data_IF_877529420004
#
_entry.id   IF_877529420004
#
_cell.length_a   1.000
_cell.length_b   1.000
_cell.length_c   1.000
_cell.angle_alpha   90.00
_cell.angle_beta   90.00
_cell.angle_gamma   90.00
#
_symmetry.space_group_name_H-M   'P 1'
#
loop_
_entity.id
_entity.type
_entity.pdbx_description
1 polymer ?
#
# COMPACT_ATOMS: atom_id res chain seq x y z
N UNK A 1 41.24 -20.78 23.88
CA UNK A 1 40.50 -21.05 22.57
C UNK A 1 39.43 -22.28 22.29
N UNK A 2 39.51 -22.79 23.55
CA UNK A 2 38.65 -24.16 23.58
C UNK A 2 36.84 -23.46 24.35
N UNK A 3 36.82 -22.30 25.15
CA UNK A 3 35.35 -22.01 25.34
C UNK A 3 34.68 -21.39 24.17
N UNK A 4 34.92 -21.04 23.01
CA UNK A 4 33.89 -20.04 21.74
C UNK A 4 33.09 -21.46 21.16
N UNK A 5 33.08 -22.33 21.72
CA UNK A 5 32.27 -22.85 20.60
C UNK A 5 30.11 -23.22 20.73
N UNK A 6 30.12 -22.21 22.40
CA UNK A 6 28.97 -21.94 22.43
C UNK A 6 28.45 -20.70 22.64
N UNK A 7 29.31 -19.86 22.15
CA UNK A 7 28.81 -18.29 21.96
C UNK A 7 28.22 -17.70 21.40
N UNK A 8 27.79 -16.93 21.40
CA UNK A 8 26.54 -16.64 20.46
C UNK A 8 27.49 -14.97 19.51
N UNK A 9 27.28 -14.62 18.47
CA UNK A 9 27.82 -13.68 17.73
C UNK A 9 28.39 -12.76 18.19
N UNK A 10 27.46 -12.25 18.92
CA UNK A 10 27.90 -10.68 19.69
C UNK A 10 29.31 -10.99 20.68
N UNK A 11 28.83 -12.10 21.35
CA UNK A 11 30.30 -12.46 22.33
C UNK A 11 31.61 -12.84 21.45
N UNK A 12 31.36 -13.39 20.60
CA UNK A 12 33.05 -13.69 19.44
C UNK A 12 33.49 -12.35 19.03
N UNK A 13 32.20 -11.55 18.48
CA UNK A 13 32.57 -9.95 18.04
C UNK A 13 33.63 -9.83 19.22
N UNK A 14 33.16 -9.16 20.61
CA UNK A 14 33.91 -8.85 21.37
C UNK A 14 35.11 -9.47 21.64
N UNK A 15 35.51 -10.79 21.41
CA UNK A 15 36.66 -11.68 21.44
C UNK A 15 37.43 -11.04 20.37
N UNK A 16 37.21 -10.52 19.49
CA UNK A 16 37.76 -10.37 18.10
C UNK A 16 38.55 -9.32 18.24
N UNK A 17 38.09 -8.18 18.45
CA UNK A 17 38.38 -6.85 18.96
C UNK A 17 39.09 -6.83 19.95
N UNK A 18 39.33 -7.02 21.07
CA UNK A 18 39.83 -7.53 22.03
C UNK A 18 41.19 -7.74 21.46
N UNK A 19 41.24 -9.33 20.87
CA UNK A 19 42.54 -9.85 20.61
C UNK A 19 43.05 -8.89 19.25
N UNK A 20 42.42 -7.76 18.52
CA UNK A 20 42.72 -7.23 17.46
C UNK A 20 43.50 -5.58 18.01
N UNK A 21 43.09 -5.22 19.54
CA UNK A 21 43.92 -4.11 20.13
C UNK A 21 44.85 -4.60 20.81
N UNK A 22 45.12 -5.80 21.29
CA UNK A 22 45.79 -7.01 22.14
C UNK A 22 47.76 -6.94 21.64
N UNK A 23 48.00 -6.26 22.25
CA UNK A 23 50.19 -6.48 21.64
C UNK A 23 50.43 -7.98 22.02
N UNK A 24 50.01 -8.46 20.80
CA UNK A 24 50.53 -10.21 20.49
C UNK A 24 51.51 -10.29 19.56
N UNK A 25 52.41 -11.28 19.53
CA UNK A 25 53.03 -11.60 18.19
C UNK A 25 52.38 -11.84 17.38
N UNK A 26 52.94 -10.57 16.01
CA UNK A 26 51.84 -10.53 14.32
C UNK A 26 50.95 -11.62 14.02
N UNK A 27 52.21 -12.86 13.90
CA UNK A 27 51.71 -14.18 13.57
C UNK A 27 50.16 -14.95 13.88
N UNK A 28 50.71 -14.60 15.05
CA UNK A 28 50.16 -15.65 16.48
C UNK A 28 48.70 -14.55 16.27
N UNK A 29 48.41 -13.53 16.38
CA UNK A 29 47.31 -12.67 16.58
C UNK A 29 46.82 -12.93 14.70
N UNK A 30 47.18 -12.85 13.64
CA UNK A 30 46.97 -13.06 12.67
C UNK A 30 46.26 -14.49 12.51
N UNK A 31 46.74 -15.69 13.14
CA UNK A 31 46.07 -16.99 12.76
C UNK A 31 44.74 -17.05 14.13
N UNK A 32 44.89 -16.00 15.22
CA UNK A 32 43.99 -16.07 15.76
C UNK A 32 42.77 -15.60 16.00
N UNK A 33 42.79 -14.59 14.90
CA UNK A 33 41.88 -13.56 14.43
C UNK A 33 40.50 -14.35 12.87
N UNK A 34 41.97 -14.77 12.19
CA UNK A 34 41.92 -15.34 11.37
C UNK A 34 40.23 -16.85 11.42
N UNK A 35 40.58 -17.70 12.41
CA UNK A 35 40.09 -18.76 12.88
C UNK A 35 38.69 -18.34 13.61
N UNK A 36 38.79 -17.35 14.12
CA UNK A 36 37.59 -16.48 14.99
C UNK A 36 37.10 -15.74 14.07
N UNK A 37 37.32 -15.20 12.82
CA UNK A 37 36.51 -14.96 11.37
C UNK A 37 35.78 -15.98 11.60
N UNK A 38 36.62 -17.21 11.13
CA UNK A 38 35.89 -18.24 10.15
C UNK A 38 34.49 -18.74 11.10
N UNK A 39 34.95 -18.56 12.48
CA UNK A 39 34.12 -19.45 13.72
C UNK A 39 32.95 -18.42 13.68
N UNK A 40 32.94 -16.73 13.70
CA UNK A 40 32.04 -15.89 13.54
C UNK A 40 31.08 -15.95 12.64
N UNK A 41 31.52 -16.35 11.19
CA UNK A 41 31.04 -16.39 10.15
C UNK A 41 29.88 -17.54 10.38
N UNK A 42 30.43 -18.63 10.59
CA UNK A 42 29.45 -20.02 10.53
C UNK A 42 28.02 -19.45 11.56
N UNK A 43 28.39 -18.80 12.75
CA UNK A 43 27.72 -18.53 13.74
C UNK A 43 26.59 -18.11 14.16
N UNK A 44 26.92 -16.28 12.91
CA UNK A 44 26.29 -15.56 12.55
C UNK A 44 25.30 -16.01 11.40
N UNK A 45 26.03 -17.08 10.49
CA UNK A 45 24.94 -17.72 9.58
C UNK A 45 23.61 -18.73 10.30
N UNK A 46 24.06 -19.04 10.90
CA UNK A 46 23.03 -20.06 11.87
C UNK A 46 22.37 -18.85 12.50
N UNK A 47 22.60 -18.36 13.52
CA UNK A 47 21.88 -17.17 14.07
C UNK A 47 20.77 -16.51 13.43
N UNK A 48 21.08 -15.62 11.76
CA UNK A 48 20.07 -15.07 11.14
C UNK A 48 19.35 -16.39 10.20
N UNK A 49 19.75 -16.99 10.15
CA UNK A 49 18.85 -18.83 9.89
C UNK A 49 17.61 -18.26 10.93
N UNK A 50 18.37 -18.78 11.80
CA UNK A 50 17.37 -19.04 13.13
C UNK A 50 16.08 -18.01 13.94
N UNK A 51 16.53 -16.75 13.51
CA UNK A 51 16.20 -15.93 13.42
C UNK A 51 14.87 -15.62 12.21
N UNK A 52 15.53 -15.39 11.35
CA UNK A 52 14.62 -15.84 9.98
C UNK A 52 13.83 -16.83 9.88
N UNK A 53 14.12 -18.03 10.26
CA UNK A 53 13.26 -19.25 10.66
C UNK A 53 11.92 -19.20 11.23
N UNK A 54 11.93 -18.57 12.59
CA UNK A 54 11.26 -18.33 13.33
C UNK A 54 9.96 -17.01 13.04
N UNK A 55 10.35 -16.71 12.13
CA UNK A 55 9.14 -15.48 11.58
C UNK A 55 7.73 -16.13 11.36
N UNK A 56 7.04 -15.14 12.38
CA UNK A 56 5.37 -15.70 12.45
C UNK A 56 4.63 -15.10 10.54
N UNK A 57 3.83 -16.32 10.29
CA UNK A 57 3.41 -16.03 9.42
C UNK A 57 2.74 -14.38 8.30
N UNK A 58 2.57 -13.77 9.86
CA UNK A 58 1.41 -12.64 9.95
C UNK A 58 2.72 -11.71 10.71
N UNK A 59 3.55 -11.26 10.21
CA UNK A 59 4.38 -10.12 10.35
C UNK A 59 3.85 -8.31 10.51
N UNK A 60 3.96 -7.80 11.13
CA UNK A 60 3.71 -6.77 11.63
C UNK A 60 4.93 -5.62 11.33
N UNK A 61 4.24 -4.49 10.70
CA UNK A 61 5.85 -3.08 10.23
C UNK A 61 7.02 -3.06 11.41
N UNK A 62 6.07 -3.24 12.36
CA UNK A 62 7.18 -2.63 13.63
C UNK A 62 8.18 -3.91 13.57
N UNK A 63 7.71 -5.56 13.58
CA UNK A 63 8.93 -6.28 13.92
C UNK A 63 9.56 -6.90 12.58
N UNK A 64 9.31 -6.51 11.31
CA UNK A 64 9.55 -6.41 10.46
C UNK A 64 10.75 -5.52 10.31
N UNK A 65 10.68 -3.96 10.91
CA UNK A 65 11.89 -2.83 10.79
C UNK A 65 12.76 -3.59 12.23
N UNK A 66 12.15 -3.77 13.17
CA UNK A 66 12.93 -4.66 14.30
C UNK A 66 13.64 -5.96 13.64
N UNK A 67 13.23 -6.73 13.20
CA UNK A 67 14.35 -7.38 12.76
C UNK A 67 15.44 -7.42 11.31
N UNK A 68 14.86 -6.46 10.80
CA UNK A 68 16.03 -5.43 9.38
C UNK A 68 16.88 -5.04 9.68
N UNK A 69 16.59 -4.09 11.42
CA UNK A 69 18.23 -3.51 12.09
C UNK A 69 18.86 -4.23 12.45
N UNK A 70 18.22 -5.70 13.42
CA UNK A 70 18.70 -6.98 14.02
C UNK A 70 19.58 -7.69 13.42
N UNK A 71 19.20 -7.90 11.88
CA UNK A 71 20.07 -8.74 10.83
C UNK A 71 21.38 -7.13 10.44
N UNK A 72 21.28 -6.17 10.46
CA UNK A 72 22.83 -5.40 10.06
C UNK A 72 23.79 -5.38 11.37
N UNK A 73 23.37 -5.89 12.43
CA UNK A 73 24.32 -6.28 13.43
C UNK A 73 25.07 -7.85 13.21
N UNK A 74 25.21 -8.31 12.29
CA UNK A 74 26.08 -9.68 11.43
C UNK A 74 26.84 -9.36 10.47
N UNK A 75 27.95 -8.55 10.58
CA UNK A 75 29.07 -8.51 9.42
C UNK A 75 29.17 -9.89 8.82
N UNK A 76 29.59 -9.79 7.34
CA UNK A 76 30.78 -10.62 6.80
C UNK A 76 29.85 -11.82 6.50
N UNK A 77 27.97 -11.94 6.45
CA UNK A 77 27.59 -12.88 6.02
C UNK A 77 26.58 -12.10 5.08
N UNK A 78 26.39 -13.05 4.13
CA UNK A 78 25.39 -12.10 2.70
C UNK A 78 23.76 -12.51 3.18
N UNK A 79 23.46 -11.38 3.73
CA UNK A 79 22.26 -11.06 4.06
C UNK A 79 20.88 -10.78 2.95
N UNK A 80 21.42 -11.14 1.94
CA UNK A 80 20.45 -10.95 0.68
C UNK A 80 19.53 -11.47 1.09
N UNK A 81 19.59 -12.90 0.79
CA UNK A 81 18.22 -14.49 0.96
C UNK A 81 17.58 -14.26 2.46
N UNK A 82 18.06 -13.85 2.99
CA UNK A 82 17.32 -13.30 4.22
C UNK A 82 16.47 -12.15 4.46
N UNK A 83 16.94 -11.52 3.53
CA UNK A 83 16.13 -9.91 3.82
C UNK A 83 15.28 -9.72 2.46
N UNK A 84 15.43 -10.46 1.25
CA UNK A 84 14.46 -10.98 0.39
C UNK A 84 12.83 -11.53 0.86
N UNK A 85 13.32 -12.58 1.84
CA UNK A 85 12.60 -13.98 2.65
C UNK A 85 11.72 -12.84 3.59
N UNK A 86 12.39 -12.11 4.24
CA UNK A 86 11.57 -10.91 5.46
C UNK A 86 11.01 -10.13 4.24
N UNK A 87 11.27 -9.22 3.31
CA UNK A 87 10.55 -8.76 2.06
C UNK A 87 9.22 -8.91 2.01
N UNK A 88 9.16 -10.14 1.25
CA UNK A 88 8.25 -11.67 1.16
C UNK A 88 7.01 -11.63 1.96
N UNK A 89 7.52 -11.69 2.83
CA UNK A 89 6.89 -12.11 4.07
C UNK A 89 5.98 -10.92 4.65
N UNK A 90 6.95 -9.87 4.33
CA UNK A 90 6.07 -8.14 4.69
C UNK A 90 4.94 -8.03 3.97
N UNK A 91 5.09 -8.34 2.68
CA UNK A 91 4.44 -8.34 1.65
C UNK A 91 3.27 -8.84 1.50
N UNK A 92 3.37 -10.30 2.02
CA UNK A 92 1.96 -11.33 1.88
C UNK A 92 1.42 -10.70 3.14
N UNK A 93 1.68 -10.53 4.21
CA UNK A 93 0.95 -9.52 5.50
C UNK A 93 0.13 -8.27 4.75
N UNK A 94 0.58 -7.60 4.41
CA UNK A 94 0.38 -6.46 3.74
C UNK A 94 -0.54 -6.68 2.36
N UNK A 95 -0.52 -7.67 1.85
CA UNK A 95 -1.62 -8.22 0.65
C UNK A 95 -2.83 -8.72 1.55
N UNK A 96 -2.71 -9.28 3.00
CA UNK A 96 -3.66 -10.01 3.60
C UNK A 96 -4.40 -9.28 4.44
N UNK A 97 -3.75 -7.65 4.95
CA UNK A 97 -4.66 -7.20 5.63
C UNK A 97 -5.58 -5.90 4.28
N UNK A 98 -4.62 -5.56 3.33
CA UNK A 98 -5.81 -4.73 2.20
C UNK A 98 -6.51 -5.81 1.88
N UNK A 99 -6.64 -7.30 1.69
CA UNK A 99 -8.18 -8.01 1.51
C UNK A 99 -9.09 -8.32 2.30
N UNK A 100 -8.46 -8.17 3.69
CA UNK A 100 -8.74 -8.19 5.17
C UNK A 100 -10.11 -6.32 4.63
N UNK A 101 -9.64 -5.27 4.67
CA UNK A 101 -10.18 -4.06 4.60
C UNK A 101 -11.37 -4.38 3.63
N UNK A 102 -10.78 -4.84 2.57
CA UNK A 102 -11.75 -4.68 1.57
C UNK A 102 -12.92 -5.74 1.57
N UNK A 103 -12.97 -6.65 2.20
CA UNK A 103 -13.88 -7.62 2.55
C UNK A 103 -14.71 -7.72 4.03
N UNK A 104 -14.31 -6.56 4.79
CA UNK A 104 -15.20 -5.57 5.81
C UNK A 104 -15.99 -4.86 5.15
N UNK A 105 -15.79 -4.17 4.00
CA UNK A 105 -16.83 -3.34 3.27
C UNK A 105 -17.75 -4.16 2.81
N UNK A 106 -19.11 -4.59 3.40
CA UNK A 106 -20.17 -5.53 2.92
C UNK A 106 -21.17 -4.35 2.28
N UNK A 107 -21.45 -3.48 2.08
CA UNK A 107 -22.38 -2.31 1.63
C UNK A 107 -21.44 -1.20 1.13
N UNK A 108 -21.51 -1.82 -0.33
CA UNK A 108 -20.43 -0.59 -0.78
C UNK A 108 -20.92 0.48 -1.56
N UNK A 109 -21.35 1.43 -0.43
CA UNK A 109 -21.51 3.12 -1.54
C UNK A 109 -20.69 3.61 -1.67
N UNK A 110 -20.68 4.80 -1.87
CA UNK A 110 -19.41 5.89 -2.81
C UNK A 110 -18.43 6.14 -1.52
N UNK A 111 -19.39 6.46 -0.70
CA UNK A 111 -18.97 7.37 0.87
C UNK A 111 -17.60 5.73 1.38
N UNK A 112 -18.58 4.94 1.58
CA UNK A 112 -17.81 3.63 2.05
C UNK A 112 -15.96 3.63 1.10
N UNK A 113 -16.27 3.28 -0.20
CA UNK A 113 -15.38 3.31 -1.21
C UNK A 113 -14.04 4.53 -1.18
N UNK A 114 -15.16 5.89 -0.17
CA UNK A 114 -13.88 6.76 -0.49
C UNK A 114 -13.60 6.52 1.34
N UNK A 115 -13.86 6.26 2.29
CA UNK A 115 -13.44 5.95 3.59
C UNK A 115 -12.84 4.93 3.25
N UNK A 116 -12.51 3.83 2.63
CA UNK A 116 -11.94 2.76 2.75
C UNK A 116 -10.58 3.12 1.51
N UNK A 117 -10.65 4.19 0.62
CA UNK A 117 -9.40 4.69 -0.34
C UNK A 117 -8.75 5.50 0.70
N UNK A 118 -9.39 6.55 1.60
CA UNK A 118 -8.57 7.01 2.87
C UNK A 118 -7.61 6.30 3.48
N UNK A 119 -8.49 5.35 4.37
CA UNK A 119 -7.64 4.62 5.34
C UNK A 119 -6.95 3.04 4.84
N UNK A 120 -6.83 2.93 3.30
CA UNK A 120 -5.42 2.62 3.19
C UNK A 120 -4.58 3.26 2.84
N UNK A 121 -4.77 4.58 2.42
CA UNK A 121 -4.09 5.20 2.10
C UNK A 121 -3.08 5.75 3.77
N UNK A 122 -3.75 5.93 4.75
CA UNK A 122 -2.85 5.94 6.37
C UNK A 122 -2.00 5.06 6.49
N UNK A 123 -2.27 3.34 6.11
CA UNK A 123 -2.01 2.51 6.21
C UNK A 123 -0.18 2.43 5.89
N UNK A 124 0.00 3.57 5.16
CA UNK A 124 1.52 3.82 4.33
C UNK A 124 2.02 2.43 3.49
N UNK A 125 1.26 1.16 2.85
CA UNK A 125 0.94 0.10 2.46
C UNK A 125 2.60 0.60 1.37
N UNK A 126 3.00 -0.41 1.01
CA UNK A 126 4.36 -0.91 -0.04
C UNK A 126 3.23 -0.40 -1.40
N UNK A 127 3.80 1.16 -1.80
CA UNK A 127 3.12 1.18 -2.71
C UNK A 127 2.47 0.10 -4.34
N UNK A 128 3.49 0.05 -4.54
CA UNK A 128 3.28 -1.74 -5.75
C UNK A 128 2.29 -2.18 -5.07
N UNK A 129 1.70 -2.49 -3.95
CA UNK A 129 0.75 -3.72 -3.58
C UNK A 129 -0.35 -2.91 -3.28
N UNK A 130 -0.80 -1.63 -2.97
CA UNK A 130 -1.75 -0.87 -2.85
C UNK A 130 -2.52 -0.15 -4.19
N UNK A 131 -1.26 0.16 -4.85
CA UNK A 131 -1.86 0.54 -6.24
C UNK A 131 -2.79 0.02 -6.95
N UNK A 132 -3.27 -1.39 -7.34
CA UNK A 132 -3.94 -1.64 -8.05
C UNK A 132 -5.35 -1.71 -7.53
N UNK A 133 -5.47 -1.48 -6.18
CA UNK A 133 -6.83 -1.35 -5.79
C UNK A 133 -7.59 0.14 -5.65
N UNK A 134 -6.56 1.05 -5.31
CA UNK A 134 -6.61 2.71 -5.25
C UNK A 134 -7.51 2.91 -6.53
N UNK A 135 -6.94 1.69 -7.64
CA UNK A 135 -7.67 2.15 -9.36
C UNK A 135 -8.92 1.27 -9.43
N UNK A 136 -9.05 0.46 -8.92
CA UNK A 136 -10.78 -0.45 -8.50
C UNK A 136 -11.52 0.19 -7.73
N UNK A 137 -11.02 1.15 -6.57
CA UNK A 137 -12.09 1.88 -5.63
C UNK A 137 -12.04 2.51 -6.70
N UNK A 138 -11.42 3.69 -7.41
CA UNK A 138 -11.42 4.76 -8.29
C UNK A 138 -12.40 4.32 -9.58
N UNK A 139 -12.24 3.70 -10.09
CA UNK A 139 -13.23 2.41 -11.30
C UNK A 139 -14.53 2.26 -10.32
N UNK A 140 -14.63 2.08 -9.68
CA UNK A 140 -15.98 1.68 -8.97
C UNK A 140 -16.76 2.70 -8.55
N UNK A 141 -16.15 3.76 -7.88
CA UNK A 141 -16.56 5.06 -7.66
C UNK A 141 -17.49 5.71 -9.10
N UNK A 142 -16.68 6.31 -9.86
CA UNK A 142 -16.78 6.28 -11.25
C UNK A 142 -17.87 5.75 -11.98
N UNK A 143 -18.08 4.27 -12.14
CA UNK A 143 -19.02 3.88 -12.16
C UNK A 143 -20.62 3.69 -11.39
N UNK A 144 -20.41 4.15 -10.19
CA UNK A 144 -21.82 4.22 -9.82
C UNK A 144 -22.04 5.93 -9.69
N UNK A 145 -21.33 6.85 -10.07
CA UNK A 145 -21.72 8.60 -10.19
C UNK A 145 -21.92 8.30 -11.73
N UNK A 146 -21.48 7.07 -12.70
CA UNK A 146 -21.88 7.59 -14.01
C UNK A 146 -23.42 7.00 -14.10
N UNK A 147 -23.81 5.47 -13.34
CA UNK A 147 -25.01 5.07 -13.32
C UNK A 147 -26.10 6.10 -12.34
N UNK A 148 -26.01 7.24 -11.46
CA UNK A 148 -26.41 7.83 -10.67
C UNK A 148 -27.11 8.49 -11.61
N UNK A 149 -26.06 9.59 -12.60
CA UNK A 149 -25.87 10.32 -13.31
C UNK A 149 -26.95 10.10 -14.21
N UNK A 150 -26.62 9.04 -14.49
CA UNK A 150 -27.40 8.61 -15.54
C UNK A 150 -29.22 8.40 -15.50
N UNK A 151 -29.13 7.77 -14.19
CA UNK A 151 -30.57 7.37 -13.60
C UNK A 151 -31.46 9.18 -13.63
N UNK A 152 -30.44 9.92 -13.02
CA UNK A 152 -31.23 11.44 -12.51
C UNK A 152 -31.85 12.26 -14.21
N UNK A 153 -30.47 11.93 -15.05
CA UNK A 153 -30.83 12.60 -16.44
C UNK A 153 -31.85 11.76 -17.13
N UNK A 154 -31.97 10.75 -16.98
CA UNK A 154 -33.11 9.44 -17.40
C UNK A 154 -32.96 9.55 -18.93
N UNK A 155 -33.82 9.81 -19.95
CA UNK A 155 -33.79 10.08 -21.17
C UNK A 155 -34.01 11.22 -21.65
N UNK A 156 -33.23 11.83 -22.24
CA UNK A 156 -33.72 13.62 -22.28
C UNK A 156 -34.02 14.45 -24.02
N UNK A 157 -34.13 12.99 -24.39
CA UNK A 157 -35.39 13.26 -25.01
C UNK A 157 -36.67 14.36 -25.34
N UNK A 158 -37.44 13.16 -24.00
CA UNK A 158 -38.36 13.09 -23.50
C UNK A 158 -38.53 14.10 -22.00
N UNK A 159 -37.47 14.71 -22.16
CA UNK A 159 -37.45 15.88 -20.74
C UNK A 159 -37.75 16.84 -20.72
N UNK A 160 -39.32 17.11 -19.91
CA UNK A 160 -39.69 18.56 -19.76
C UNK A 160 -38.10 19.62 -19.51
N UNK A 161 -38.67 21.20 -19.45
CA UNK A 161 -38.10 21.75 -18.73
C UNK A 161 -37.46 21.80 -16.88
N UNK A 162 -38.74 21.35 -16.61
CA UNK A 162 -38.65 21.72 -15.15
C UNK A 162 -38.20 20.19 -14.58
N UNK A 163 -38.41 19.01 -15.47
CA UNK A 163 -37.60 17.74 -15.25
C UNK A 163 -35.94 18.16 -15.08
N UNK A 164 -35.67 18.80 -16.31
CA UNK A 164 -34.04 18.78 -16.43
C UNK A 164 -33.29 19.96 -15.56
N UNK A 165 -34.10 20.58 -15.20
CA UNK A 165 -34.01 22.01 -14.39
C UNK A 165 -33.64 21.37 -12.35
N UNK A 166 -34.69 20.48 -12.54
CA UNK A 166 -34.32 19.58 -11.13
C UNK A 166 -33.29 18.50 -11.35
N UNK A 167 -33.32 18.00 -12.23
CA UNK A 167 -31.70 17.05 -13.06
C UNK A 167 -30.41 17.67 -12.58
N UNK A 168 -30.23 18.64 -13.10
CA UNK A 168 -29.51 19.61 -13.09
C UNK A 168 -28.91 19.97 -11.85
N UNK A 169 -30.26 20.79 -10.84
CA UNK A 169 -30.13 21.55 -9.46
C UNK A 169 -29.24 19.92 -8.82
N UNK A 170 -29.82 18.69 -8.43
CA UNK A 170 -29.52 17.32 -8.66
C UNK A 170 -27.65 17.08 -8.51
N UNK A 171 -27.44 17.02 -9.85
CA UNK A 171 -26.25 17.04 -10.37
C UNK A 171 -25.07 18.25 -9.73
N UNK A 172 -25.72 19.34 -9.90
CA UNK A 172 -24.87 20.10 -9.17
C UNK A 172 -24.71 20.31 -8.11
N UNK A 173 -25.66 19.83 -7.23
CA UNK A 173 -25.58 19.76 -5.64
C UNK A 173 -24.54 18.15 -5.12
N UNK A 174 -25.01 17.55 -6.16
CA UNK A 174 -23.91 15.88 -6.09
C UNK A 174 -22.54 16.04 -5.43
N UNK A 175 -22.40 14.98 -4.81
CA UNK A 175 -20.53 14.89 -4.71
C UNK A 175 -20.20 13.85 -5.61
N UNK A 176 -20.85 13.94 -7.10
CA UNK A 176 -19.87 13.18 -8.04
C UNK A 176 -18.47 13.68 -8.57
N UNK A 177 -17.74 12.66 -9.41
CA UNK A 177 -16.02 13.39 -9.96
C UNK A 177 -16.42 14.25 -10.92
N UNK A 178 -15.76 15.61 -10.87
CA UNK A 178 -15.79 16.67 -11.15
C UNK A 178 -15.49 16.55 -12.90
N UNK A 179 -15.06 15.73 -13.55
CA UNK A 179 -15.20 15.66 -15.16
C UNK A 179 -16.56 14.96 -14.97
N UNK A 180 -17.35 13.86 -15.11
CA UNK A 180 -18.42 13.47 -14.87
C UNK A 180 -19.63 14.55 -14.32
N UNK A 181 -19.26 15.37 -13.46
CA UNK A 181 -20.31 16.24 -13.06
C UNK A 181 -20.16 16.99 -14.18
N UNK A 182 -19.43 17.94 -14.60
CA UNK A 182 -19.15 18.89 -15.67
C UNK A 182 -19.76 18.60 -17.14
N UNK A 183 -19.30 17.27 -17.27
CA UNK A 183 -19.94 16.65 -18.81
C UNK A 183 -21.49 16.61 -18.48
N UNK A 184 -22.06 15.82 -17.22
CA UNK A 184 -23.67 16.09 -17.24
C UNK A 184 -24.36 17.30 -17.16
N UNK A 185 -23.44 18.59 -16.53
CA UNK A 185 -24.17 19.79 -16.05
C UNK A 185 -24.26 20.48 -17.86
N UNK A 186 -23.17 20.09 -18.39
CA UNK A 186 -22.91 20.81 -20.09
C UNK A 186 -24.05 20.42 -21.12
N UNK A 187 -24.58 19.35 -20.74
CA UNK A 187 -25.31 17.95 -21.46
C UNK A 187 -26.68 18.77 -21.49
N UNK A 188 -26.90 18.66 -19.94
CA UNK A 188 -28.48 19.49 -19.63
C UNK A 188 -28.17 20.66 -19.98
N UNK A 189 -27.39 21.78 -19.70
CA UNK A 189 -27.78 23.01 -20.03
C UNK A 189 -28.07 23.56 -21.41
N UNK A 190 -27.23 22.67 -22.28
CA UNK A 190 -27.47 22.70 -24.19
C UNK A 190 -29.39 22.10 -23.74
N UNK A 191 -29.89 21.00 -23.51
CA UNK A 191 -30.49 20.10 -23.69
C UNK A 191 -31.75 21.63 -23.36
N UNK A 192 -31.87 21.80 -21.87
CA UNK A 192 -32.64 23.35 -21.66
C UNK A 192 -32.56 24.64 -22.50
N UNK A 193 -31.40 25.08 -23.04
CA UNK A 193 -31.81 25.77 -23.73
C UNK A 193 -32.40 25.63 -25.35
N UNK A 194 -32.24 24.52 -25.69
CA UNK A 194 -32.94 24.22 -27.04
C UNK A 194 -34.52 23.60 -26.64
N UNK A 195 -35.11 22.98 -25.50
CA UNK A 195 -36.14 22.98 -24.85
C UNK A 195 -37.10 24.35 -25.03
N UNK A 196 -36.13 25.25 -24.30
CA UNK A 196 -36.52 26.86 -23.74
C UNK A 196 -37.24 27.74 -25.51
N UNK A 197 -36.14 27.21 -26.46
CA UNK A 197 -36.08 27.77 -27.71
C UNK A 197 -37.30 27.33 -28.39
N UNK A 198 -37.29 25.93 -28.34
CA UNK A 198 -38.55 25.11 -29.13
C UNK A 198 -39.69 25.86 -28.46
N UNK A 199 -39.98 26.06 -27.56
CA UNK A 199 -41.51 26.71 -26.62
C UNK A 199 -41.85 28.02 -27.41
N UNK A 200 -40.72 28.62 -26.78
CA UNK A 200 -40.55 30.37 -27.76
C UNK A 200 -41.42 30.33 -28.94
N UNK A 201 -40.88 29.20 -29.89
CA UNK A 201 -41.01 28.87 -31.23
C UNK A 201 -42.15 28.37 -31.27
N UNK A 202 -42.96 27.78 -30.73
CA UNK A 202 -44.18 27.94 -30.65
C UNK A 202 -45.40 28.56 -30.23
N UNK A 203 -45.13 29.56 -29.52
CA UNK A 203 -45.29 30.76 -28.84
C UNK A 203 -45.46 32.03 -30.27
N UNK A 204 -44.41 31.83 -30.79
CA UNK A 204 -44.72 32.97 -32.05
C UNK A 204 -45.12 32.10 -33.07
N UNK A 205 -45.40 31.55 -33.44
CA UNK A 205 -45.87 30.45 -34.84
C UNK A 205 -47.52 30.46 -34.65
N UNK A 206 -47.98 30.64 -33.32
CA UNK A 206 -49.22 30.62 -33.17
C UNK A 206 -49.99 32.02 -33.35
#
# INVERSE_FOLDING_TARGET
AENCADKNYAVMRRVYDEIAEEKLPQEKKQNLLLNLKQKMQTQAEREVAELVGKMPPNMDRARYHALREKLKEYEGVDLTPYQERLESQKNLAEQQEIKNMIRQSRKITRDDLTELKERLKEKEFEPGLVLPYFEQIENKIRQMDENEIAEITGDPAHMSFDEGMDAYQKIAEGPYLPDLKDNALELLSRRLSKIKTDECEQLVNK
#
